data_IF_083752457665
#
_entry.id   IF_083752457665
#
_cell.length_a   1.000
_cell.length_b   1.000
_cell.length_c   1.000
_cell.angle_alpha   90.00
_cell.angle_beta   90.00
_cell.angle_gamma   90.00
#
_symmetry.space_group_name_H-M   'P 1'
#
loop_
_entity.id
_entity.type
_entity.pdbx_description
1 polymer ?
#
# COMPACT_ATOMS: atom_id res chain seq x y z
N UNK A 1 -9.55 10.73 -5.19
CA UNK A 1 -10.22 8.88 -4.97
C UNK A 1 -8.79 8.93 -4.48
N UNK A 2 -8.75 8.06 -3.13
CA UNK A 2 -7.36 7.37 -2.68
C UNK A 2 -7.61 5.80 -2.57
N UNK A 3 -6.69 4.86 -2.60
CA UNK A 3 -7.27 3.38 -2.10
C UNK A 3 -6.15 3.21 -0.60
N UNK A 4 -7.03 2.38 -0.13
CA UNK A 4 -6.62 2.39 1.41
C UNK A 4 -5.92 1.07 1.67
N UNK A 5 -4.47 1.08 0.88
CA UNK A 5 -3.76 -0.45 1.21
C UNK A 5 -2.68 -0.21 1.73
N UNK A 6 -3.02 -0.15 3.05
CA UNK A 6 -2.19 0.67 4.30
C UNK A 6 -1.92 1.90 4.73
N UNK A 7 -1.00 2.28 5.02
CA UNK A 7 -0.57 4.01 5.50
C UNK A 7 -0.95 4.46 4.54
N UNK A 8 -2.13 5.37 4.45
CA UNK A 8 -2.55 6.57 3.95
C UNK A 8 -1.40 7.44 4.19
N UNK A 9 -0.65 8.18 3.33
CA UNK A 9 0.17 8.88 3.37
C UNK A 9 -0.48 10.35 3.16
N UNK A 10 0.04 11.30 4.11
CA UNK A 10 -0.68 13.00 4.41
C UNK A 10 -1.02 13.40 2.87
N UNK A 11 -1.68 14.18 2.69
CA UNK A 11 -2.20 14.70 1.01
C UNK A 11 -1.71 16.13 1.08
N UNK A 12 -1.30 16.95 0.30
CA UNK A 12 -1.58 18.45 -0.23
C UNK A 12 -2.65 18.78 -1.27
N UNK A 13 -3.33 19.78 -0.15
CA UNK A 13 -4.22 20.61 -0.99
C UNK A 13 -3.90 22.47 -1.68
N UNK A 14 -4.23 22.69 -2.17
CA UNK A 14 -3.65 24.02 -2.71
C UNK A 14 -4.93 24.60 -3.13
N UNK A 15 -5.26 25.69 -2.61
CA UNK A 15 -5.60 26.99 -3.92
C UNK A 15 -4.72 28.25 -4.33
N UNK A 16 -4.89 29.01 -5.53
CA UNK A 16 -4.01 30.09 -5.67
C UNK A 16 -3.94 31.16 -4.45
N UNK A 17 -2.25 31.08 -4.77
CA UNK A 17 -2.69 32.12 -4.16
C UNK A 17 -2.63 33.77 -3.78
N UNK A 18 -3.04 34.57 -3.01
CA UNK A 18 -3.72 35.83 -2.79
C UNK A 18 -2.97 36.68 -1.93
N UNK A 19 -2.36 37.57 -2.02
CA UNK A 19 -1.53 38.21 -1.11
C UNK A 19 -2.29 39.26 0.22
N UNK A 20 -4.07 39.57 -0.58
CA UNK A 20 -4.60 40.70 0.01
C UNK A 20 -5.69 39.57 0.74
N UNK A 21 -5.45 38.15 0.59
CA UNK A 21 -6.85 37.04 0.97
C UNK A 21 -6.32 36.11 2.48
N UNK A 22 -7.05 36.06 3.32
CA UNK A 22 -6.54 34.95 4.59
C UNK A 22 -7.83 33.84 3.91
N UNK A 23 -6.84 32.83 4.16
CA UNK A 23 -7.41 31.59 4.04
C UNK A 23 -8.18 30.90 4.87
N UNK A 24 -8.92 30.40 4.97
CA UNK A 24 -9.40 29.40 6.34
C UNK A 24 -10.07 27.78 5.34
N UNK A 25 -9.31 26.46 6.13
CA UNK A 25 -9.46 25.42 5.70
C UNK A 25 -10.20 24.61 6.77
N UNK A 26 -11.76 23.71 6.25
CA UNK A 26 -12.22 22.94 7.11
C UNK A 26 -11.89 21.26 6.58
N UNK A 27 -12.18 20.69 7.68
CA UNK A 27 -12.09 19.57 7.05
C UNK A 27 -13.29 18.17 7.78
N UNK A 28 -13.62 17.62 7.43
CA UNK A 28 -15.22 16.66 8.12
C UNK A 28 -14.35 15.62 9.30
N UNK A 29 -13.00 15.28 8.80
CA UNK A 29 -12.50 14.55 9.62
C UNK A 29 -10.81 14.22 8.99
N UNK A 30 -10.43 13.51 10.03
CA UNK A 30 -8.44 13.49 9.74
C UNK A 30 -7.86 14.84 10.57
N UNK A 31 -7.06 15.28 10.62
CA UNK A 31 -5.63 16.27 11.25
C UNK A 31 -5.03 16.96 10.07
N UNK A 32 -5.26 18.47 10.25
CA UNK A 32 -4.39 19.05 9.45
C UNK A 32 -3.41 19.06 10.39
N UNK A 33 -2.46 18.62 9.43
CA UNK A 33 -0.71 18.63 10.00
C UNK A 33 0.23 19.79 9.41
N UNK A 34 -0.29 20.30 8.63
CA UNK A 34 0.40 21.74 8.34
C UNK A 34 -0.20 22.87 7.76
N UNK A 35 -0.11 23.71 7.97
CA UNK A 35 -1.21 25.10 7.10
C UNK A 35 -0.31 26.25 6.84
N UNK A 36 -0.37 26.44 5.39
CA UNK A 36 0.47 27.38 5.15
C UNK A 36 -0.23 29.00 4.46
N UNK A 37 -1.16 29.13 4.82
CA UNK A 37 -2.43 29.84 4.08
C UNK A 37 -3.28 29.33 2.83
N UNK A 38 -2.34 29.11 1.65
CA UNK A 38 -2.94 28.86 0.79
C UNK A 38 -2.72 27.38 0.38
N UNK A 39 -1.96 26.83 0.87
CA UNK A 39 -2.00 25.37 1.16
C UNK A 39 -2.41 24.48 3.03
N UNK A 40 -2.65 23.47 2.61
CA UNK A 40 -3.04 22.57 4.02
C UNK A 40 -2.34 21.18 3.44
N UNK A 41 -2.01 20.45 4.41
CA UNK A 41 -1.61 18.84 4.35
C UNK A 41 -2.16 18.69 5.06
N UNK A 42 -3.12 17.13 5.13
CA UNK A 42 -4.08 16.60 5.77
C UNK A 42 -4.00 15.27 5.94
N UNK A 43 -3.51 14.62 6.89
CA UNK A 43 -3.73 13.20 7.48
C UNK A 43 -4.97 12.90 7.41
N UNK A 44 -5.30 11.62 5.78
CA UNK A 44 -6.80 11.52 6.58
C UNK A 44 -7.09 9.99 7.53
N UNK A 45 -8.02 9.90 7.63
CA UNK A 45 -8.65 8.69 8.60
C UNK A 45 -8.25 7.04 7.82
N UNK A 46 -7.36 6.07 8.33
CA UNK A 46 -7.56 4.97 7.89
C UNK A 46 -8.93 4.43 7.10
N UNK A 47 -10.22 5.07 8.00
CA UNK A 47 -11.60 4.60 7.40
C UNK A 47 -11.79 4.52 5.83
N UNK A 48 -12.83 3.81 5.26
CA UNK A 48 -12.99 3.93 4.14
C UNK A 48 -14.23 4.79 4.26
N UNK A 49 -14.75 5.86 3.24
CA UNK A 49 -15.19 6.87 3.37
C UNK A 49 -15.49 7.71 2.51
N UNK A 50 -16.17 8.42 2.18
CA UNK A 50 -16.21 9.98 1.52
C UNK A 50 -16.20 11.00 2.78
N UNK A 51 -15.36 11.95 2.53
CA UNK A 51 -14.68 13.03 3.47
C UNK A 51 -14.44 14.73 2.64
N UNK A 52 -15.22 15.52 3.41
CA UNK A 52 -14.90 16.86 2.28
C UNK A 52 -13.80 17.54 3.30
N UNK A 53 -13.07 18.48 2.10
CA UNK A 53 -12.23 19.54 2.66
C UNK A 53 -13.38 20.67 2.28
N UNK A 54 -12.62 21.92 2.92
CA UNK A 54 -13.41 23.20 2.52
C UNK A 54 -12.39 24.48 2.51
N UNK A 55 -12.55 25.63 1.74
CA UNK A 55 -11.68 25.89 2.13
C UNK A 55 -12.84 27.39 1.67
N UNK A 56 -12.68 28.72 2.48
CA UNK A 56 -12.88 29.77 2.59
C UNK A 56 -12.05 30.97 2.70
N UNK A 57 -12.39 32.44 2.15
CA UNK A 57 -11.41 33.73 1.69
C UNK A 57 -11.70 34.82 2.73
N UNK A 58 -11.30 35.14 2.96
CA UNK A 58 -11.29 36.55 3.71
C UNK A 58 -10.59 37.68 2.76
N UNK A 59 -11.36 38.83 2.61
CA UNK A 59 -9.76 39.83 1.79
C UNK A 59 -10.63 41.16 2.17
N UNK A 60 -10.06 42.19 3.37
CA UNK A 60 -10.71 43.59 3.88
C UNK A 60 -11.82 43.02 4.73
N UNK A 61 -12.23 42.00 5.70
CA UNK A 61 -12.83 41.82 6.17
C UNK A 61 -14.20 41.24 5.57
N UNK A 62 -14.29 41.14 4.13
CA UNK A 62 -15.26 40.63 3.51
C UNK A 62 -15.15 38.92 3.32
N UNK A 63 -16.00 38.11 3.67
CA UNK A 63 -15.79 36.62 3.26
C UNK A 63 -16.47 36.38 1.72
N UNK A 64 -15.57 35.36 1.32
CA UNK A 64 -15.31 35.21 -0.16
C UNK A 64 -16.54 33.43 -0.04
N UNK A 65 -17.05 33.27 -1.05
CA UNK A 65 -17.60 32.24 -1.86
C UNK A 65 -16.42 30.99 -0.93
N UNK A 66 -17.59 30.09 -0.39
CA UNK A 66 -17.04 28.51 0.09
C UNK A 66 -16.66 27.55 -0.77
N UNK A 67 -15.55 27.11 -1.48
CA UNK A 67 -15.40 25.82 -2.37
C UNK A 67 -15.17 24.66 -1.46
N UNK A 68 -15.71 23.56 -1.95
CA UNK A 68 -15.73 21.99 -1.62
C UNK A 68 -15.26 21.05 -2.26
N UNK A 69 -14.83 19.90 -1.92
CA UNK A 69 -13.78 19.28 -2.49
C UNK A 69 -13.97 17.77 -2.13
N UNK A 70 -14.54 16.64 -2.47
CA UNK A 70 -14.74 15.28 -1.72
C UNK A 70 -13.88 14.48 -2.01
N UNK A 71 -13.03 14.11 -0.62
CA UNK A 71 -12.05 12.95 -0.19
C UNK A 71 -12.38 11.79 -0.36
N UNK A 72 -12.78 10.55 -1.29
CA UNK A 72 -13.04 9.30 -1.15
C UNK A 72 -11.98 8.68 -0.83
N UNK A 73 -11.99 7.74 0.23
CA UNK A 73 -10.98 6.58 0.16
C UNK A 73 -11.37 4.96 0.53
N UNK A 74 -11.30 4.55 -0.47
CA UNK A 74 -12.21 2.81 -1.19
C UNK A 74 -10.83 2.02 -0.58
N UNK A 75 -11.44 0.61 0.02
CA UNK A 75 -10.80 -0.50 0.10
C UNK A 75 -9.71 -0.73 -0.77
N UNK A 76 -8.56 -1.41 -0.51
CA UNK A 76 -7.63 -1.46 -0.93
C UNK A 76 -8.01 -3.08 -2.10
N UNK A 77 -8.40 -2.84 -3.11
CA UNK A 77 -8.69 -4.64 -4.32
C UNK A 77 -8.43 -5.36 -3.98
N UNK A 78 -8.99 -6.58 -3.88
CA UNK A 78 -8.22 -7.75 -2.83
C UNK A 78 -7.42 -8.37 -4.32
N UNK A 79 -6.39 -8.82 -4.58
CA UNK A 79 -5.66 -9.40 -5.67
C UNK A 79 -6.13 -10.77 -5.27
N UNK A 80 -5.78 -10.86 -6.74
CA UNK A 80 -6.24 -12.55 -7.28
C UNK A 80 -4.60 -13.36 -7.60
N UNK A 81 -4.40 -13.44 -6.24
CA UNK A 81 -2.69 -14.38 -6.22
C UNK A 81 -3.14 -15.68 -6.55
N UNK A 82 -2.12 -16.18 -7.19
CA UNK A 82 -1.69 -17.71 -6.99
C UNK A 82 -0.74 -18.13 -6.60
N UNK A 83 -0.07 -18.66 -5.58
CA UNK A 83 0.78 -19.24 -4.77
C UNK A 83 1.06 -20.56 -4.96
N UNK A 84 2.08 -21.00 -5.92
CA UNK A 84 2.65 -21.96 -6.01
C UNK A 84 2.59 -23.21 -5.01
N UNK A 85 2.52 -24.44 -4.83
CA UNK A 85 2.81 -25.54 -3.96
C UNK A 85 3.96 -26.32 -4.19
N UNK A 86 4.68 -25.95 -5.34
CA UNK A 86 5.57 -26.71 -5.91
C UNK A 86 6.82 -26.24 -6.67
N UNK A 87 7.65 -26.22 -7.11
CA UNK A 87 8.60 -26.07 -7.98
C UNK A 87 9.74 -27.28 -7.91
N UNK A 88 10.49 -26.47 -9.72
CA UNK A 88 11.49 -28.08 -9.65
C UNK A 88 12.65 -27.33 -10.58
N UNK A 89 13.54 -26.46 -9.72
CA UNK A 89 14.30 -25.76 -10.66
C UNK A 89 15.28 -26.99 -11.05
N UNK A 90 15.29 -27.37 -12.27
CA UNK A 90 15.98 -28.56 -13.16
C UNK A 90 16.58 -28.03 -14.61
N UNK A 91 16.42 -26.42 -14.80
CA UNK A 91 16.98 -26.29 -15.99
C UNK A 91 16.17 -26.60 -17.28
N UNK A 92 15.04 -26.89 -17.15
CA UNK A 92 14.06 -27.26 -18.12
C UNK A 92 13.05 -25.77 -18.86
N UNK A 93 13.51 -25.21 -18.01
CA UNK A 93 12.36 -23.91 -17.83
C UNK A 93 10.85 -23.75 -17.55
N UNK A 94 11.26 -24.79 -16.91
CA UNK A 94 9.32 -24.76 -16.29
C UNK A 94 9.44 -24.60 -14.68
N UNK A 95 8.99 -23.89 -14.21
CA UNK A 95 8.72 -23.75 -12.31
C UNK A 95 10.11 -23.98 -12.11
N UNK A 96 10.97 -23.19 -12.56
CA UNK A 96 12.37 -22.83 -12.27
C UNK A 96 12.56 -22.03 -10.41
N UNK A 97 11.49 -21.45 -10.26
CA UNK A 97 11.57 -20.78 -9.10
C UNK A 97 10.10 -20.41 -8.60
N UNK A 98 10.21 -20.01 -7.66
CA UNK A 98 8.83 -19.84 -5.99
C UNK A 98 8.36 -18.65 -6.43
N UNK A 99 7.19 -17.99 -7.09
CA UNK A 99 6.67 -16.69 -6.24
C UNK A 99 5.75 -16.43 -6.50
N UNK A 100 5.32 -15.80 -6.26
CA UNK A 100 3.40 -15.09 -6.02
C UNK A 100 3.15 -14.48 -7.82
N UNK A 101 2.16 -15.18 -8.00
CA UNK A 101 1.73 -15.06 -9.67
C UNK A 101 0.06 -14.07 -9.24
N UNK A 102 0.33 -13.35 -9.95
CA UNK A 102 -0.80 -12.28 -10.36
C UNK A 102 -0.76 -11.18 -9.23
N UNK A 103 0.37 -11.04 -8.57
CA UNK A 103 0.99 -9.80 -7.89
C UNK A 103 1.64 -9.46 -8.41
N UNK A 104 2.07 -7.79 -8.79
CA UNK A 104 2.94 -6.91 -9.02
C UNK A 104 4.22 -6.86 -7.79
N UNK A 105 5.29 -6.10 -8.04
CA UNK A 105 6.50 -6.34 -6.86
C UNK A 105 5.95 -5.14 -5.56
N UNK A 106 5.21 -4.26 -5.82
CA UNK A 106 4.65 -3.42 -5.21
C UNK A 106 3.62 -3.60 -4.04
N UNK A 107 2.99 -5.01 -4.56
CA UNK A 107 1.82 -5.20 -3.94
C UNK A 107 2.49 -6.53 -2.82
N UNK A 108 3.83 -7.02 -3.17
CA UNK A 108 4.19 -7.73 -1.64
C UNK A 108 4.81 -7.38 -1.04
N UNK A 109 4.53 -6.96 0.01
CA UNK A 109 5.62 -6.20 1.43
C UNK A 109 6.55 -7.50 2.08
N UNK A 110 6.13 -8.63 2.24
CA UNK A 110 7.22 -9.48 2.31
C UNK A 110 6.60 -10.82 1.96
N UNK A 111 7.83 -11.35 1.49
CA UNK A 111 7.87 -12.83 1.28
C UNK A 111 9.16 -13.84 1.96
N UNK A 112 8.81 -14.20 2.83
CA UNK A 112 9.99 -15.38 3.89
C UNK A 112 9.65 -16.66 3.48
N UNK A 113 10.26 -17.45 3.23
CA UNK A 113 10.75 -19.14 3.45
C UNK A 113 11.37 -19.35 4.75
N UNK A 114 10.85 -20.52 4.98
CA UNK A 114 11.79 -21.10 6.57
C UNK A 114 12.00 -22.76 5.80
N UNK A 115 12.73 -23.02 6.42
CA UNK A 115 13.06 -24.51 6.44
C UNK A 115 11.98 -25.44 7.74
N UNK A 116 12.44 -26.63 7.46
CA UNK A 116 11.65 -27.44 8.77
C UNK A 116 11.46 -27.45 9.87
N UNK A 117 13.15 -26.90 9.80
CA UNK A 117 12.74 -25.90 12.08
C UNK A 117 12.98 -24.96 12.10
N UNK A 118 12.22 -24.10 11.42
CA UNK A 118 11.51 -22.74 11.40
C UNK A 118 12.74 -21.68 11.40
N UNK A 119 14.05 -22.52 10.81
CA UNK A 119 15.09 -21.25 10.15
C UNK A 119 14.40 -20.77 9.19
N UNK A 120 14.57 -19.05 8.93
CA UNK A 120 14.67 -18.17 7.91
C UNK A 120 15.64 -18.55 6.80
N UNK A 121 14.81 -19.09 5.62
CA UNK A 121 16.34 -19.34 4.49
C UNK A 121 16.46 -18.49 3.44
N UNK A 122 15.02 -17.61 3.17
CA UNK A 122 14.85 -16.26 2.39
C UNK A 122 13.96 -15.44 2.37
N UNK A 123 14.25 -14.61 2.04
CA UNK A 123 13.17 -13.45 2.57
C UNK A 123 13.62 -11.94 1.55
N UNK A 124 12.16 -11.38 0.91
CA UNK A 124 11.97 -10.41 0.26
C UNK A 124 10.54 -9.61 0.13
N UNK A 125 10.71 -8.55 -0.33
CA UNK A 125 10.01 -7.33 0.28
C UNK A 125 9.18 -6.89 -1.13
N UNK A 126 9.53 -7.54 -2.60
CA UNK A 126 9.27 -7.06 -3.99
C UNK A 126 9.16 -8.37 -4.69
N UNK A 127 8.66 -9.22 -4.20
CA UNK A 127 8.39 -10.42 -4.83
C UNK A 127 9.31 -11.32 -5.46
N UNK A 128 10.59 -10.84 -5.26
CA UNK A 128 11.52 -11.41 -5.81
C UNK A 128 11.58 -12.87 -5.46
N UNK A 129 11.76 -13.42 -7.11
CA UNK A 129 11.58 -15.06 -7.16
C UNK A 129 12.98 -15.86 -6.24
N UNK A 130 12.45 -16.53 -5.70
CA UNK A 130 13.27 -17.98 -4.91
C UNK A 130 13.81 -18.80 -5.75
N UNK A 131 14.60 -19.39 -5.98
CA UNK A 131 15.21 -20.01 -6.62
C UNK A 131 15.66 -21.67 -6.11
N UNK A 132 15.53 -21.75 -4.95
CA UNK A 132 15.91 -23.27 -4.06
C UNK A 132 17.79 -22.70 -4.07
N UNK A 133 18.83 -22.23 -4.73
CA UNK A 133 19.87 -22.74 -4.90
C UNK A 133 20.17 -23.05 -2.99
N UNK A 134 21.66 -23.83 -3.15
CA UNK A 134 22.01 -24.54 -1.97
C UNK A 134 20.51 -25.15 -1.23
N UNK A 135 19.61 -25.16 -1.40
CA UNK A 135 18.54 -26.00 -0.69
C UNK A 135 18.54 -27.63 -0.61
N UNK A 136 18.05 -28.00 -0.10
CA UNK A 136 17.43 -29.55 -0.05
C UNK A 136 16.77 -29.48 -0.67
N UNK A 137 16.07 -30.54 -1.21
CA UNK A 137 14.63 -31.67 -1.60
C UNK A 137 13.87 -31.72 -0.39
N UNK A 138 12.69 -30.98 -0.29
CA UNK A 138 11.86 -31.06 1.03
C UNK A 138 10.90 -30.10 0.88
N UNK A 139 9.99 -30.03 1.58
CA UNK A 139 9.10 -29.00 2.31
C UNK A 139 9.78 -27.98 2.92
N UNK A 140 9.29 -26.78 2.85
CA UNK A 140 9.43 -25.83 3.18
C UNK A 140 7.88 -24.94 3.22
N UNK A 141 8.11 -23.59 4.51
CA UNK A 141 6.93 -23.14 4.63
C UNK A 141 7.39 -21.22 4.13
N UNK A 142 6.29 -21.30 3.87
CA UNK A 142 5.96 -19.42 3.55
C UNK A 142 5.30 -18.84 4.55
N UNK A 143 5.75 -17.34 4.55
CA UNK A 143 4.28 -16.40 4.85
C UNK A 143 4.59 -15.11 4.48
N UNK A 144 3.51 -15.02 3.43
CA UNK A 144 3.56 -14.11 2.24
C UNK A 144 2.74 -12.73 2.73
N UNK A 145 2.71 -11.58 2.82
CA UNK A 145 1.92 -10.46 2.95
C UNK A 145 1.82 -9.50 1.94
N UNK A 146 0.63 -9.27 1.82
CA UNK A 146 0.39 -7.92 0.70
C UNK A 146 0.04 -6.79 1.66
N UNK A 147 -0.67 -5.77 1.26
CA UNK A 147 -0.90 -4.47 2.09
C UNK A 147 -2.37 -5.12 2.98
N UNK A 148 -2.98 -5.98 2.51
CA UNK A 148 -4.43 -6.52 3.22
C UNK A 148 -4.32 -8.07 3.73
N UNK A 149 -3.77 -8.61 3.16
CA UNK A 149 -3.59 -9.60 3.49
C UNK A 149 -2.61 -10.72 4.07
N UNK A 150 -2.40 -11.76 4.89
CA UNK A 150 -1.62 -12.77 4.48
C UNK A 150 -1.64 -14.06 4.67
N UNK A 151 -0.14 -14.62 4.04
CA UNK A 151 -1.00 -15.74 3.40
C UNK A 151 0.09 -16.57 4.20
N UNK A 152 -0.02 -18.16 4.85
CA UNK A 152 0.55 -18.93 5.07
C UNK A 152 0.59 -20.28 4.09
N UNK A 153 1.71 -21.15 4.03
CA UNK A 153 1.69 -22.16 3.37
C UNK A 153 2.87 -23.24 3.40
N UNK A 154 2.61 -24.32 2.59
CA UNK A 154 3.87 -25.52 2.53
C UNK A 154 4.12 -25.11 0.60
N UNK A 155 5.25 -25.33 0.27
CA UNK A 155 6.30 -25.29 -1.49
C UNK A 155 6.90 -26.23 -1.19
N UNK A 156 6.66 -26.90 -1.92
CA UNK A 156 7.48 -28.90 -1.87
C UNK A 156 8.95 -27.93 -3.34
N UNK A 157 10.12 -28.25 -3.05
CA UNK A 157 11.17 -28.16 -3.51
C UNK A 157 11.51 -29.53 -4.07
N UNK A 158 11.40 -29.62 -5.19
CA UNK A 158 11.67 -30.59 -6.29
C UNK A 158 12.46 -30.88 -7.37
N UNK A 159 13.39 -31.68 -7.35
CA UNK A 159 14.29 -31.83 -8.79
C UNK A 159 14.57 -33.09 -9.48
#
# INVERSE_FOLDING_TARGET
TYTNCGDLLPQNYQVSYDADKVYYWDISQGEIIYDEGNSITVQWPDSIGTYIISVYTTRFGCEGDTSYHEVIIEDCPYLQIFIPNSFTPNEDNHNEVFYVHGADGDEIKSMVIFNRWGERIYETNNNTPWDGKNCQIGIYTYSIRTHNQHYTGRVSLLR
#
